data_IF_051721984637
#
_entry.id   IF_051721984637
#
_cell.length_a   1.000
_cell.length_b   1.000
_cell.length_c   1.000
_cell.angle_alpha   90.00
_cell.angle_beta   90.00
_cell.angle_gamma   90.00
#
_symmetry.space_group_name_H-M   'P 1'
#
loop_
_entity.id
_entity.type
_entity.pdbx_description
1 polymer ?
#
# COMPACT_ATOMS: atom_id res chain seq x y z
N UNK A 1 3.14 -27.93 -8.69
CA UNK A 1 3.89 -26.66 -8.43
C UNK A 1 3.36 -26.24 -8.14
N UNK A 2 4.35 -25.66 -6.55
CA UNK A 2 4.29 -24.88 -5.91
C UNK A 2 5.12 -23.57 -6.09
N UNK A 3 4.74 -22.34 -5.29
CA UNK A 3 4.54 -21.14 -5.70
C UNK A 3 4.90 -20.18 -4.18
N UNK A 4 6.05 -19.73 -3.41
CA UNK A 4 6.73 -19.04 -2.47
C UNK A 4 5.58 -17.67 -2.57
N UNK A 5 5.06 -17.71 -1.44
CA UNK A 5 4.32 -16.56 -1.37
C UNK A 5 4.79 -15.78 -0.12
N UNK A 6 5.51 -14.02 -0.54
CA UNK A 6 6.13 -14.01 0.62
C UNK A 6 5.33 -12.85 1.10
N UNK A 7 4.87 -12.39 2.32
CA UNK A 7 4.01 -11.54 3.04
C UNK A 7 5.10 -10.64 4.16
N UNK A 8 4.52 -9.59 4.08
CA UNK A 8 5.15 -8.50 4.91
C UNK A 8 4.24 -7.47 5.74
N UNK A 9 4.69 -7.39 7.06
CA UNK A 9 3.66 -6.91 8.02
C UNK A 9 3.74 -5.19 7.57
N UNK A 10 2.90 -4.24 7.85
CA UNK A 10 3.33 -2.76 7.90
C UNK A 10 3.33 -3.04 9.72
N UNK A 11 4.74 -2.67 10.37
CA UNK A 11 4.04 -2.37 12.53
C UNK A 11 3.71 -1.19 12.65
N UNK A 12 3.71 -0.16 11.82
CA UNK A 12 2.35 0.92 12.00
C UNK A 12 1.67 0.98 11.70
N UNK A 13 0.87 0.38 10.29
CA UNK A 13 -0.63 0.76 10.02
C UNK A 13 -0.82 -0.72 10.85
N UNK A 14 -0.26 -2.02 10.81
CA UNK A 14 -0.78 -3.34 11.02
C UNK A 14 -1.19 -4.10 9.67
N UNK A 15 -0.95 -3.27 8.69
CA UNK A 15 -1.71 -3.87 7.40
C UNK A 15 -0.49 -5.00 6.94
N UNK A 16 -1.27 -6.05 6.80
CA UNK A 16 -0.50 -7.26 5.41
C UNK A 16 -0.31 -7.38 4.32
N UNK A 17 0.97 -7.41 3.32
CA UNK A 17 0.76 -7.28 2.11
C UNK A 17 1.64 -8.05 1.57
N UNK A 18 1.34 -8.74 0.50
CA UNK A 18 2.22 -9.52 -0.62
C UNK A 18 3.15 -9.11 -1.34
N UNK A 19 4.48 -9.23 -1.42
CA UNK A 19 5.65 -8.70 -1.81
C UNK A 19 5.26 -9.14 -3.38
N UNK A 20 5.62 -8.09 -4.02
CA UNK A 20 5.63 -8.04 -5.38
C UNK A 20 3.98 -7.40 -6.34
N UNK A 21 3.09 -7.22 -5.58
CA UNK A 21 1.87 -6.99 -5.79
C UNK A 21 1.81 -5.21 -5.45
N UNK A 22 2.93 -4.23 -5.26
CA UNK A 22 3.28 -3.14 -5.29
C UNK A 22 4.28 -2.85 -6.18
N UNK A 23 3.94 -1.82 -6.57
CA UNK A 23 5.37 -1.24 -7.73
C UNK A 23 6.52 -0.37 -6.90
N UNK A 24 6.40 -0.26 -5.80
CA UNK A 24 7.50 -0.13 -4.89
C UNK A 24 7.84 -1.07 -4.43
N UNK A 25 7.53 -2.18 -3.91
CA UNK A 25 8.27 -3.43 -3.80
C UNK A 25 9.81 -4.06 -4.17
N UNK A 26 10.69 -4.17 -3.05
CA UNK A 26 11.81 -4.00 -3.22
C UNK A 26 12.34 -5.63 -2.59
N UNK A 27 12.19 -6.74 -3.01
CA UNK A 27 12.97 -7.60 -2.13
C UNK A 27 14.35 -7.94 -2.82
N UNK A 28 15.64 -7.99 -1.73
CA UNK A 28 17.53 -7.91 -2.03
C UNK A 28 17.75 -8.93 -1.52
N UNK A 29 18.95 -9.50 -1.79
CA UNK A 29 19.32 -10.23 -0.57
C UNK A 29 20.67 -9.32 0.17
N UNK A 30 20.89 -9.44 1.26
CA UNK A 30 21.63 -8.33 1.86
C UNK A 30 22.87 -8.74 1.81
N UNK A 31 24.06 -7.99 1.43
CA UNK A 31 25.44 -8.47 1.18
C UNK A 31 26.01 -8.77 2.23
N UNK A 32 25.83 -8.51 3.15
CA UNK A 32 26.39 -8.76 4.66
C UNK A 32 26.31 -10.29 5.37
N UNK A 33 24.76 -10.06 5.39
CA UNK A 33 23.89 -11.19 6.15
C UNK A 33 23.80 -12.45 5.27
N UNK A 34 23.67 -12.32 4.18
CA UNK A 34 23.36 -13.57 3.34
C UNK A 34 21.32 -13.29 3.13
N UNK A 35 21.02 -12.61 4.38
CA UNK A 35 19.33 -12.65 4.40
C UNK A 35 18.43 -11.86 3.18
N UNK A 36 17.28 -12.23 3.05
CA UNK A 36 16.65 -11.67 2.54
C UNK A 36 16.10 -10.19 3.26
N UNK A 37 15.70 -9.56 2.39
CA UNK A 37 15.11 -8.11 2.98
C UNK A 37 14.56 -7.48 2.12
N UNK A 38 13.73 -7.40 2.59
CA UNK A 38 12.13 -6.31 2.21
C UNK A 38 12.64 -4.62 2.29
N UNK A 39 12.33 -3.91 1.03
CA UNK A 39 11.77 -2.51 0.89
C UNK A 39 10.99 -1.66 0.23
N UNK A 40 10.31 -1.17 1.06
CA UNK A 40 8.99 -0.23 0.56
C UNK A 40 10.16 1.28 0.00
N UNK A 41 10.22 1.36 -1.40
CA UNK A 41 10.31 2.47 -2.35
C UNK A 41 10.12 3.47 -2.40
N UNK A 42 8.73 3.87 -1.83
CA UNK A 42 8.07 5.17 -1.91
C UNK A 42 8.51 5.24 0.11
N UNK A 43 8.60 5.24 0.72
CA UNK A 43 8.99 5.61 2.02
C UNK A 43 10.59 5.41 2.51
N UNK A 44 10.88 4.43 1.61
CA UNK A 44 12.05 4.22 2.28
C UNK A 44 12.48 3.12 3.46
N UNK A 45 11.12 2.61 4.23
CA UNK A 45 10.93 1.68 5.03
C UNK A 45 11.38 0.22 4.64
N UNK A 46 11.27 -0.75 5.49
CA UNK A 46 11.94 -2.07 5.02
C UNK A 46 12.11 -2.58 6.54
N UNK A 47 12.46 -4.14 6.27
CA UNK A 47 12.90 -4.86 7.18
C UNK A 47 14.28 -4.97 7.97
N UNK A 48 15.45 -4.22 6.82
CA UNK A 48 16.80 -4.19 7.44
C UNK A 48 16.23 -3.18 8.61
N UNK A 49 17.51 -3.30 9.67
CA UNK A 49 17.82 -2.28 10.52
C UNK A 49 18.87 -1.49 10.61
N UNK A 50 18.67 -0.47 10.52
CA UNK A 50 20.31 0.74 10.08
C UNK A 50 20.79 1.14 11.28
N UNK A 51 20.47 1.21 12.71
CA UNK A 51 20.58 1.85 13.60
C UNK A 51 20.10 0.76 14.32
N UNK A 52 20.80 0.80 15.94
CA UNK A 52 20.72 -0.25 17.13
C UNK A 52 19.49 0.95 17.72
N UNK A 53 19.01 2.30 17.50
CA UNK A 53 18.31 2.81 17.78
C UNK A 53 16.61 2.68 17.47
N UNK A 54 16.93 2.21 16.03
CA UNK A 54 15.40 2.11 15.51
C UNK A 54 15.23 0.71 15.47
N UNK A 55 13.98 0.37 15.63
CA UNK A 55 13.15 -0.61 15.19
C UNK A 55 12.87 -0.40 13.37
N UNK A 56 12.79 -1.94 12.64
CA UNK A 56 12.29 -1.74 11.01
C UNK A 56 10.76 -1.32 11.33
N UNK A 57 10.29 -0.98 10.32
CA UNK A 57 8.94 -0.60 9.87
C UNK A 57 8.26 -1.84 9.56
N UNK A 58 9.32 -2.91 9.06
CA UNK A 58 8.44 -3.94 8.45
C UNK A 58 9.22 -4.95 8.64
N UNK A 59 8.22 -6.77 8.95
CA UNK A 59 8.38 -7.63 9.72
C UNK A 59 8.10 -8.68 7.93
N UNK A 60 8.93 -9.79 8.02
CA UNK A 60 8.46 -11.03 7.57
C UNK A 60 7.18 -11.55 8.07
N UNK A 61 6.29 -12.10 7.60
CA UNK A 61 5.25 -12.89 8.10
C UNK A 61 5.09 -14.23 7.35
N UNK A 62 4.84 -15.46 7.89
CA UNK A 62 5.04 -16.85 7.73
C UNK A 62 4.50 -17.35 8.54
N UNK A 63 4.22 -19.11 8.05
CA UNK A 63 4.19 -19.80 8.95
C UNK A 63 4.99 -20.71 10.29
N UNK A 64 4.69 -20.94 11.73
CA UNK A 64 5.74 -21.04 12.53
C UNK A 64 4.77 -22.68 12.23
N UNK A 65 5.36 -23.83 11.94
CA UNK A 65 4.15 -25.28 11.58
C UNK A 65 4.28 -25.94 13.12
N UNK A 66 5.61 -25.69 13.87
CA UNK A 66 5.21 -26.46 14.88
C UNK A 66 6.63 -25.43 16.17
N UNK A 67 6.22 -25.80 17.70
CA UNK A 67 7.11 -25.12 18.24
C UNK A 67 8.52 -25.21 18.45
N UNK A 68 8.74 -26.87 17.16
CA UNK A 68 10.05 -27.02 17.81
C UNK A 68 10.86 -26.59 16.76
N UNK A 69 10.18 -25.80 15.67
CA UNK A 69 10.96 -24.99 14.49
C UNK A 69 10.72 -23.81 14.77
N UNK A 70 12.04 -22.72 15.47
CA UNK A 70 12.12 -21.58 15.72
C UNK A 70 11.92 -20.67 14.86
N UNK A 71 11.91 -20.93 13.30
CA UNK A 71 12.15 -20.17 11.98
C UNK A 71 10.46 -19.84 11.54
N UNK A 72 10.65 -18.33 11.45
CA UNK A 72 9.42 -17.99 10.32
C UNK A 72 9.46 -18.56 8.96
N UNK A 73 8.37 -19.73 8.35
CA UNK A 73 8.69 -20.41 7.11
C UNK A 73 7.86 -19.74 5.93
N UNK A 74 8.19 -19.41 4.87
CA UNK A 74 7.61 -18.83 3.56
C UNK A 74 6.48 -19.79 3.49
N UNK A 75 5.29 -19.36 3.35
CA UNK A 75 3.86 -20.16 2.56
C UNK A 75 4.34 -20.58 1.03
N UNK A 76 4.20 -21.50 0.92
CA UNK A 76 3.84 -21.97 -0.68
C UNK A 76 2.37 -22.73 -0.82
N UNK A 77 1.87 -21.99 -2.05
CA UNK A 77 0.34 -22.27 -2.08
C UNK A 77 0.73 -23.74 -4.08
N UNK A 78 -0.29 -23.82 -3.88
CA UNK A 78 -0.45 -24.42 -5.19
C UNK A 78 -1.15 -23.46 -6.13
N UNK A 79 -0.86 -23.89 -7.60
CA UNK A 79 -1.42 -23.14 -8.77
C UNK A 79 -2.87 -22.55 -8.34
N UNK A 80 -3.66 -23.48 -8.25
CA UNK A 80 -4.99 -23.14 -8.08
C UNK A 80 -5.28 -22.19 -7.06
N UNK A 81 -4.60 -22.47 -6.05
CA UNK A 81 -4.60 -20.93 -4.99
C UNK A 81 -3.90 -19.68 -5.38
N UNK A 82 -2.89 -19.83 -6.21
CA UNK A 82 -2.28 -18.69 -6.83
C UNK A 82 -2.93 -18.22 -7.86
N UNK A 83 -3.75 -18.47 -8.58
CA UNK A 83 -4.54 -18.16 -9.21
C UNK A 83 -6.19 -17.53 -8.53
N UNK A 84 -6.87 -18.35 -7.42
CA UNK A 84 -7.74 -17.67 -6.67
C UNK A 84 -7.27 -16.33 -5.58
N UNK A 85 -6.32 -15.99 -5.08
CA UNK A 85 -5.59 -15.35 -4.64
C UNK A 85 -5.29 -14.18 -5.50
N UNK A 86 -5.03 -14.43 -7.17
CA UNK A 86 -4.61 -13.12 -7.70
C UNK A 86 -6.07 -12.68 -8.26
N UNK A 87 -7.25 -13.41 -8.31
CA UNK A 87 -8.22 -13.22 -8.72
C UNK A 87 -9.14 -12.33 -7.97
N UNK A 88 -9.09 -12.62 -6.45
CA UNK A 88 -9.26 -12.00 -5.48
C UNK A 88 -8.99 -10.82 -5.49
N UNK A 89 -7.89 -10.44 -5.58
CA UNK A 89 -7.08 -9.14 -5.67
C UNK A 89 -7.30 -8.08 -6.76
N UNK A 90 -7.57 -8.50 -7.57
CA UNK A 90 -8.14 -8.09 -9.22
C UNK A 90 -9.85 -7.29 -8.50
N UNK A 91 -10.80 -8.42 -8.04
CA UNK A 91 -12.02 -7.60 -7.76
C UNK A 91 -11.96 -6.56 -6.69
N UNK A 92 -10.99 -7.07 -5.66
CA UNK A 92 -10.87 -5.94 -4.60
C UNK A 92 -10.19 -4.70 -5.08
N UNK A 93 -9.10 -4.96 -6.04
CA UNK A 93 -8.58 -3.42 -6.15
C UNK A 93 -9.29 -2.99 -7.65
N UNK A 94 -10.52 -3.56 -8.25
CA UNK A 94 -11.65 -2.90 -9.22
C UNK A 94 -12.07 -2.18 -8.28
N UNK A 95 -13.18 -2.82 -7.23
CA UNK A 95 -13.85 -2.23 -6.40
C UNK A 95 -13.53 -1.11 -5.62
N UNK A 96 -12.53 -1.03 -5.25
CA UNK A 96 -11.33 -0.22 -4.09
C UNK A 96 -11.63 1.44 -5.57
N UNK A 97 -11.28 0.92 -6.47
CA UNK A 97 -10.55 1.48 -7.94
C UNK A 97 -12.61 2.82 -7.88
N UNK A 98 -13.05 2.34 -8.42
CA UNK A 98 -14.75 2.47 -8.95
C UNK A 98 -15.00 3.21 -7.62
N UNK A 99 -14.86 3.00 -6.08
CA UNK A 99 -15.14 3.92 -4.87
C UNK A 99 -14.19 5.07 -5.20
N UNK A 100 -13.32 5.15 -5.55
CA UNK A 100 -12.10 6.57 -5.55
C UNK A 100 -12.47 7.40 -6.51
N UNK A 101 -13.05 6.48 -7.96
CA UNK A 101 -13.44 7.59 -8.98
C UNK A 101 -15.02 7.91 -8.87
N UNK A 102 -15.56 7.76 -7.74
CA UNK A 102 -17.39 7.72 -7.49
C UNK A 102 -16.45 9.41 -5.96
N UNK A 103 -15.65 9.10 -5.67
CA UNK A 103 -15.46 10.25 -4.58
C UNK A 103 -14.70 11.65 -5.06
N UNK A 104 -13.76 10.72 -6.26
CA UNK A 104 -12.70 12.23 -6.95
C UNK A 104 -14.08 12.70 -7.67
N UNK A 105 -15.32 12.48 -8.47
CA UNK A 105 -16.40 12.89 -9.29
C UNK A 105 -17.09 13.72 -8.17
N UNK A 106 -17.52 13.51 -7.37
CA UNK A 106 -17.51 14.07 -6.47
C UNK A 106 -17.16 15.81 -5.97
N UNK A 107 -16.09 15.62 -5.36
CA UNK A 107 -14.90 16.20 -5.02
C UNK A 107 -14.59 17.53 -6.25
N UNK A 108 -14.93 17.20 -7.65
CA UNK A 108 -15.10 18.02 -8.59
C UNK A 108 -15.79 18.51 -8.06
N UNK A 109 -17.18 17.90 -8.44
CA UNK A 109 -18.96 18.50 -8.71
C UNK A 109 -18.57 19.76 -7.74
N UNK A 110 -18.46 19.49 -6.47
CA UNK A 110 -18.23 20.40 -5.12
C UNK A 110 -17.61 21.46 -5.14
N UNK A 111 -16.17 21.71 -6.04
CA UNK A 111 -15.00 22.24 -6.02
C UNK A 111 -15.09 23.41 -7.07
N UNK A 112 -16.72 22.96 -8.50
CA UNK A 112 -17.00 23.73 -9.48
C UNK A 112 -17.72 24.83 -8.92
N UNK A 113 -18.72 24.02 -8.03
CA UNK A 113 -19.65 24.85 -7.39
C UNK A 113 -19.22 26.06 -6.62
N UNK A 114 -18.21 25.77 -5.77
CA UNK A 114 -17.40 26.52 -4.75
C UNK A 114 -16.61 27.72 -5.82
N UNK A 115 -16.23 27.77 -6.77
CA UNK A 115 -15.47 28.60 -7.77
C UNK A 115 -17.04 29.17 -8.04
N UNK A 116 -18.03 28.50 -8.83
CA UNK A 116 -18.91 29.67 -9.49
C UNK A 116 -19.45 30.60 -8.09
N UNK A 117 -19.73 30.47 -6.96
CA UNK A 117 -19.71 31.06 -6.09
C UNK A 117 -19.14 32.29 -5.93
N UNK A 118 -17.71 31.98 -6.06
CA UNK A 118 -16.89 32.59 -6.05
C UNK A 118 -16.46 34.06 -6.94
N UNK A 119 -17.30 33.65 -8.01
CA UNK A 119 -17.11 33.74 -9.47
C UNK A 119 -18.47 34.50 -9.39
N UNK A 120 -19.20 34.48 -9.02
CA UNK A 120 -20.65 35.60 -8.87
C UNK A 120 -20.30 36.51 -7.91
N UNK A 121 -19.63 35.78 -6.81
CA UNK A 121 -19.88 36.68 -5.83
C UNK A 121 -18.18 38.47 -5.93
N UNK A 122 -17.87 37.74 -7.13
CA UNK A 122 -16.67 38.68 -7.48
C UNK A 122 -17.21 40.33 -8.47
N UNK A 123 -18.73 39.30 -9.68
CA UNK A 123 -18.98 40.38 -10.57
C UNK A 123 -20.05 41.07 -9.28
N UNK A 124 -20.76 40.71 -8.20
CA UNK A 124 -21.73 41.66 -7.41
C UNK A 124 -20.63 43.51 -6.86
N UNK A 125 -19.49 42.63 -6.86
CA UNK A 125 -18.72 43.71 -6.05
C UNK A 125 -17.66 44.58 -7.40
N UNK A 126 -18.19 44.54 -8.56
CA UNK A 126 -17.80 45.35 -9.54
C UNK A 126 -18.71 46.46 -9.74
N UNK A 127 -19.78 46.43 -8.96
CA UNK A 127 -20.38 47.42 -9.55
C UNK A 127 -20.58 48.55 -8.43
N UNK A 128 -20.04 49.16 -7.15
CA UNK A 128 -19.93 49.75 -6.04
C UNK A 128 -18.97 50.70 -6.22
N UNK A 129 -18.89 51.59 -7.20
CA UNK A 129 -17.43 52.67 -7.15
C UNK A 129 -18.70 53.91 -6.14
N UNK A 130 -18.50 54.02 -5.07
CA UNK A 130 -18.81 55.24 -4.54
C UNK A 130 -18.24 56.74 -5.20
N UNK A 131 -19.01 57.40 -5.58
CA UNK A 131 -19.00 58.58 -6.13
C UNK A 131 -19.58 59.53 -5.48
#
# INVERSE_FOLDING_TARGET
MFFPIIKVKDKRLGYDHIVGTNSHDLLYVDEETGGIQYLNLQCMAGTKVYSKEKDNDYQFIGNQPDECMPYVTIEYVNFEELIDMAVKNMHEQTEAKIKMDQMIKKYVEEREKCQDKLENSIQDTSGILPF
#
